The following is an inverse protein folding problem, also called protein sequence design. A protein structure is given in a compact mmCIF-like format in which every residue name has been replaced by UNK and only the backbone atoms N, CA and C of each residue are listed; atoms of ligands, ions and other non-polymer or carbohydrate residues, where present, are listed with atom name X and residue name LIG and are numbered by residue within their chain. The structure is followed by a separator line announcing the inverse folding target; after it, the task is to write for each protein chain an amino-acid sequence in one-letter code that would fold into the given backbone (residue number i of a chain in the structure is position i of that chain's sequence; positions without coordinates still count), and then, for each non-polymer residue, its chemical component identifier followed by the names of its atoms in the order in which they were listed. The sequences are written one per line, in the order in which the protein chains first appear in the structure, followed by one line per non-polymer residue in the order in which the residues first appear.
data_IF_312459128373
#
_entry.id   IF_312459128373
#
_cell.length_a   1.000
_cell.length_b   1.000
_cell.length_c   1.000
_cell.angle_alpha   90.00
_cell.angle_beta   90.00
_cell.angle_gamma   90.00
#
_symmetry.space_group_name_H-M   'P 1'
#
loop_
_entity.id
_entity.type
_entity.pdbx_description
1 polymer ?
#
# COMPACT_ATOMS: atom_id res chain seq x y z
N UNK A 1 -31.78 -7.52 0.31
CA UNK A 1 -30.60 -6.88 -0.59
C UNK A 1 -31.65 -5.07 -0.71
N UNK A 2 -30.35 -4.09 -0.38
CA UNK A 2 -31.07 -2.72 -0.15
C UNK A 2 -29.91 -1.97 -1.41
N UNK A 3 -30.68 -1.17 -2.03
CA UNK A 3 -30.86 -0.32 -3.14
C UNK A 3 -31.04 0.78 -2.98
N UNK A 4 -29.16 1.34 -2.56
CA UNK A 4 -29.45 3.19 -2.30
C UNK A 4 -29.93 3.60 -3.36
N UNK A 5 -31.23 4.38 -3.54
CA UNK A 5 -31.54 5.40 -4.32
C UNK A 5 -30.47 6.16 -4.65
N UNK A 6 -30.04 6.71 -5.50
CA UNK A 6 -28.84 7.81 -6.41
C UNK A 6 -29.17 8.97 -6.07
N UNK A 7 -30.87 9.54 -4.93
CA UNK A 7 -30.72 10.88 -4.79
C UNK A 7 -30.41 11.68 -4.15
N UNK A 8 -29.13 11.37 -3.13
CA UNK A 8 -28.95 11.97 -2.11
C UNK A 8 -27.32 12.73 -2.08
N UNK A 9 -26.65 11.65 -3.09
CA UNK A 9 -24.75 12.50 -3.61
C UNK A 9 -24.69 13.40 -3.99
N UNK A 10 -25.85 14.20 -4.37
CA UNK A 10 -25.50 15.07 -5.80
C UNK A 10 -25.45 16.35 -5.23
N UNK A 11 -25.34 16.56 -3.72
CA UNK A 11 -24.92 17.90 -3.24
C UNK A 11 -23.52 17.52 -2.22
N UNK A 12 -22.74 16.86 -2.55
CA UNK A 12 -21.47 16.82 -1.97
C UNK A 12 -20.44 16.39 -3.26
N UNK A 13 -20.27 17.37 -4.45
CA UNK A 13 -19.59 17.39 -5.29
C UNK A 13 -18.31 18.24 -5.02
N UNK A 14 -17.85 17.86 -3.84
CA UNK A 14 -17.05 18.28 -3.51
C UNK A 14 -15.44 17.54 -4.68
N UNK A 15 -15.72 17.85 -5.53
CA UNK A 15 -14.30 17.79 -7.14
C UNK A 15 -13.27 17.23 -6.01
N UNK A 16 -12.33 16.34 -6.50
CA UNK A 16 -11.75 16.02 -5.20
C UNK A 16 -10.38 16.95 -4.93
N UNK A 17 -10.79 17.50 -3.55
CA UNK A 17 -9.64 18.57 -3.55
C UNK A 17 -8.66 17.51 -2.83
N UNK A 18 -7.34 17.47 -3.26
CA UNK A 18 -5.83 17.11 -3.00
C UNK A 18 -5.97 17.99 -1.83
N UNK A 19 -5.84 18.84 -0.51
CA UNK A 19 -4.78 19.44 0.04
C UNK A 19 -3.55 19.55 -0.18
N UNK A 20 -2.89 20.65 -0.51
CA UNK A 20 -1.17 20.97 -0.46
C UNK A 20 -0.70 20.59 0.65
N UNK A 21 0.10 19.81 1.22
CA UNK A 21 0.65 19.24 2.08
C UNK A 21 1.76 20.58 2.83
N UNK A 22 1.10 20.76 4.07
CA UNK A 22 2.30 21.35 4.57
C UNK A 22 3.35 20.46 4.85
N UNK A 23 4.58 21.32 5.41
CA UNK A 23 6.03 20.50 5.62
C UNK A 23 5.52 19.18 6.47
N UNK A 24 5.71 18.14 5.89
CA UNK A 24 5.37 16.69 6.26
C UNK A 24 5.97 16.63 7.96
N UNK A 25 5.48 16.52 9.00
CA UNK A 25 5.74 15.69 10.41
C UNK A 25 5.24 14.55 10.19
N UNK A 26 5.86 13.69 9.01
CA UNK A 26 5.99 12.20 8.78
C UNK A 26 7.26 11.39 8.46
N UNK A 27 7.32 10.56 8.56
CA UNK A 27 9.19 10.07 7.80
C UNK A 27 8.69 8.44 7.46
N UNK A 28 9.24 8.42 6.07
CA UNK A 28 9.45 6.73 5.79
C UNK A 28 10.58 6.23 5.93
N UNK A 29 10.26 4.80 6.63
CA UNK A 29 11.04 4.08 6.83
C UNK A 29 11.16 3.34 5.61
N UNK A 30 12.26 2.93 5.43
CA UNK A 30 12.39 1.88 4.40
C UNK A 30 13.98 1.01 5.06
N UNK A 31 13.07 -0.87 4.65
CA UNK A 31 13.58 -1.61 5.35
C UNK A 31 15.12 -1.54 4.89
N UNK A 32 16.00 -2.24 6.02
CA UNK A 32 17.74 -2.29 5.89
C UNK A 32 18.04 -2.92 5.09
N UNK A 33 16.48 -4.04 4.32
CA UNK A 33 17.79 -5.23 3.33
C UNK A 33 17.16 -4.48 1.74
N UNK A 34 16.42 -3.83 2.05
CA UNK A 34 15.51 -3.15 0.97
C UNK A 34 17.06 -2.59 -0.17
N UNK A 35 17.87 -3.52 -1.01
CA UNK A 35 18.49 -2.91 -1.69
C UNK A 35 18.57 -2.01 -2.49
N UNK A 36 17.66 -1.79 -3.74
CA UNK A 36 17.32 -0.85 -4.09
C UNK A 36 16.13 -0.19 -3.64
N UNK A 37 16.40 0.64 -2.98
CA UNK A 37 14.70 1.69 -2.48
C UNK A 37 13.77 2.35 -3.54
N UNK A 38 12.96 2.75 -3.17
CA UNK A 38 12.16 3.68 -3.79
C UNK A 38 12.98 5.15 -3.26
N UNK A 39 12.57 5.94 -4.25
CA UNK A 39 13.36 7.47 -3.71
C UNK A 39 11.40 8.16 -3.77
N UNK A 40 11.63 8.90 -2.56
CA UNK A 40 10.50 9.78 -1.80
C UNK A 40 10.46 11.10 -1.54
N UNK A 41 11.17 11.78 -2.63
CA UNK A 41 11.50 13.04 -3.05
C UNK A 41 12.52 14.00 -2.15
N UNK A 42 11.23 14.94 -1.50
CA UNK A 42 11.57 15.93 -0.83
C UNK A 42 11.35 15.29 1.19
N UNK A 43 10.58 13.76 0.98
CA UNK A 43 10.15 13.31 2.11
C UNK A 43 11.50 12.69 3.23
N UNK A 44 11.49 13.09 4.27
CA UNK A 44 12.50 12.34 5.11
C UNK A 44 12.00 10.86 5.15
N UNK A 45 13.31 10.53 4.92
CA UNK A 45 14.10 8.73 4.76
C UNK A 45 14.70 8.07 5.48
N UNK A 46 14.38 7.27 6.28
CA UNK A 46 15.17 6.61 7.45
C UNK A 46 15.08 4.88 7.19
N UNK A 47 16.45 4.41 7.23
CA UNK A 47 16.56 3.07 7.04
C UNK A 47 16.41 2.85 8.58
N UNK A 48 15.85 1.67 8.59
CA UNK A 48 15.26 0.73 10.07
C UNK A 48 15.03 -1.13 9.60
N UNK A 49 15.21 -1.39 10.41
CA UNK A 49 14.90 -2.88 10.69
C UNK A 49 13.15 -2.88 10.49
N UNK A 50 12.66 -3.26 9.54
CA UNK A 50 10.82 -3.42 9.47
C UNK A 50 10.21 -5.05 9.49
N UNK A 51 9.71 -5.28 10.65
CA UNK A 51 8.74 -6.54 11.03
C UNK A 51 8.06 -6.84 9.84
N UNK A 52 7.12 -6.15 9.03
CA UNK A 52 7.04 -6.45 7.65
C UNK A 52 6.77 -5.18 6.81
N UNK A 53 6.85 -5.63 5.55
CA UNK A 53 6.59 -4.63 4.35
C UNK A 53 8.23 -4.03 4.22
N UNK A 54 8.46 -3.39 2.98
CA UNK A 54 9.86 -2.96 2.62
C UNK A 54 10.17 -1.00 3.07
N UNK A 55 8.61 -0.61 3.18
CA UNK A 55 8.32 0.95 3.64
C UNK A 55 7.21 0.83 4.62
N UNK A 56 7.44 1.97 5.36
CA UNK A 56 6.55 2.49 6.22
C UNK A 56 6.13 3.49 6.27
N UNK A 57 5.38 4.42 6.45
CA UNK A 57 5.21 5.59 6.85
C UNK A 57 4.62 5.99 8.33
N UNK A 58 5.46 6.22 8.91
CA UNK A 58 5.24 6.80 10.34
C UNK A 58 5.14 8.33 10.09
N UNK A 59 4.59 8.72 11.82
CA UNK A 59 3.62 9.65 12.65
C UNK A 59 4.33 9.72 13.96
N UNK A 60 4.81 10.26 14.26
CA UNK A 60 5.97 10.45 15.67
C UNK A 60 6.40 8.62 15.22
N UNK A 61 6.32 8.21 17.19
CA UNK A 61 6.75 6.81 17.12
C UNK A 61 6.22 5.39 16.64
N UNK A 62 4.60 5.70 15.50
CA UNK A 62 3.68 5.06 15.20
C UNK A 62 3.89 4.71 13.86
N UNK A 63 3.94 3.50 13.20
CA UNK A 63 3.93 3.12 11.99
C UNK A 63 2.51 3.41 11.48
N UNK A 64 1.71 3.39 10.44
CA UNK A 64 0.60 4.01 10.00
C UNK A 64 -0.18 3.56 8.76
N UNK A 65 1.37 3.05 7.56
CA UNK A 65 1.01 2.32 6.77
C UNK A 65 2.33 1.91 6.31
N UNK A 66 1.67 0.81 5.65
CA UNK A 66 3.35 0.06 5.04
C UNK A 66 3.20 -0.51 4.14
N UNK A 67 4.17 -1.03 3.15
CA UNK A 67 4.05 -1.47 1.75
C UNK A 67 4.68 -2.44 1.09
N UNK A 68 4.52 -3.68 1.07
CA UNK A 68 5.51 -4.38 0.13
C UNK A 68 5.85 -4.31 -1.09
N UNK A 69 6.73 -4.32 -1.32
CA UNK A 69 7.45 -3.88 -3.16
C UNK A 69 7.39 -5.42 -3.67
N UNK A 70 6.85 -5.70 -4.46
CA UNK A 70 6.77 -7.33 -5.30
C UNK A 70 7.56 -6.99 -6.37
N UNK A 71 8.57 -7.35 -6.79
CA UNK A 71 9.14 -7.18 -8.41
C UNK A 71 8.34 -8.95 -8.60
N UNK A 72 8.19 -9.13 -10.11
CA UNK A 72 7.88 -10.24 -10.93
C UNK A 72 8.53 -11.26 -10.53
N UNK A 73 9.88 -11.18 -11.03
CA UNK A 73 11.54 -12.19 -10.29
C UNK A 73 10.96 -12.91 -9.41
N UNK A 74 10.98 -11.18 -8.17
CA UNK A 74 10.90 -12.41 -6.40
C UNK A 74 9.71 -13.23 -6.79
N UNK A 75 8.41 -12.53 -7.15
CA UNK A 75 6.49 -13.18 -6.76
C UNK A 75 7.02 -14.44 -7.78
N UNK A 76 7.95 -14.71 -8.56
CA UNK A 76 7.74 -16.08 -9.54
C UNK A 76 8.83 -16.86 -8.51
N UNK A 77 9.96 -16.56 -8.27
CA UNK A 77 10.51 -17.05 -6.82
C UNK A 77 10.02 -17.66 -5.90
N UNK A 78 9.40 -16.72 -5.29
CA UNK A 78 8.27 -17.16 -4.01
C UNK A 78 7.34 -17.73 -4.09
N UNK A 79 6.70 -18.04 -5.43
CA UNK A 79 5.51 -19.35 -5.68
C UNK A 79 6.55 -20.41 -4.94
N UNK A 80 7.36 -21.11 -5.22
CA UNK A 80 7.98 -22.86 -4.44
C UNK A 80 7.79 -22.27 -3.10
N UNK A 81 8.06 -21.24 -2.27
CA UNK A 81 7.43 -21.13 -0.59
C UNK A 81 6.49 -20.13 -0.38
N UNK A 82 5.41 -20.12 -1.26
CA UNK A 82 3.99 -19.36 -1.05
C UNK A 82 3.52 -19.15 0.75
N UNK A 83 3.93 -20.08 1.53
CA UNK A 83 3.63 -20.14 3.21
C UNK A 83 4.47 -19.04 3.56
N UNK A 84 5.62 -18.44 3.38
CA UNK A 84 6.28 -17.70 3.56
C UNK A 84 5.48 -16.02 3.12
N UNK A 85 5.08 -16.07 1.92
CA UNK A 85 4.63 -15.35 1.47
C UNK A 85 3.25 -14.52 2.42
N UNK A 86 2.46 -16.18 2.45
CA UNK A 86 1.13 -15.56 2.98
C UNK A 86 1.64 -15.40 4.51
N UNK A 87 2.24 -16.10 5.60
CA UNK A 87 3.17 -15.53 6.69
C UNK A 87 3.27 -13.77 6.42
N UNK A 88 4.01 -13.45 5.56
CA UNK A 88 4.45 -11.87 5.75
C UNK A 88 2.96 -10.95 5.47
N UNK A 89 1.83 -11.72 4.37
CA UNK A 89 0.74 -10.96 4.48
C UNK A 89 -0.43 -10.97 5.44
N UNK A 90 -0.05 -12.01 6.20
CA UNK A 90 -0.73 -12.07 7.86
C UNK A 90 -0.57 -10.85 8.49
N UNK A 91 1.15 -10.71 8.65
CA UNK A 91 1.64 -10.04 9.36
C UNK A 91 1.16 -8.29 9.01
N UNK A 92 1.56 -8.30 7.33
CA UNK A 92 0.95 -6.83 7.08
C UNK A 92 -0.70 -6.66 7.76
N UNK A 93 -1.23 -7.83 7.65
CA UNK A 93 -2.82 -7.65 7.65
C UNK A 93 -3.60 -6.69 9.12
N UNK A 94 -2.17 -6.80 10.14
CA UNK A 94 -2.34 -6.42 12.06
C UNK A 94 -2.24 -4.86 11.41
N UNK A 95 -1.45 -3.86 10.14
CA UNK A 95 -1.40 -2.22 10.31
C UNK A 95 -2.20 -2.15 9.59
N UNK A 96 -2.97 -0.51 9.88
CA UNK A 96 -4.40 0.00 9.38
C UNK A 96 -4.41 0.16 8.06
N UNK A 97 -3.26 0.65 7.50
CA UNK A 97 -3.00 0.46 6.23
C UNK A 97 -2.06 0.21 5.25
N UNK A 98 -1.88 -0.67 4.93
CA UNK A 98 -1.52 -2.05 4.25
C UNK A 98 -1.64 -2.08 2.78
N UNK A 99 -0.41 -2.40 1.46
CA UNK A 99 -0.87 -2.78 -0.16
C UNK A 99 0.50 -3.28 0.04
N UNK A 100 0.50 -4.75 -1.44
CA UNK A 100 1.23 -5.02 -1.85
C UNK A 100 1.52 -4.13 -3.06
N UNK A 101 2.82 -3.69 -3.55
CA UNK A 101 2.44 -2.98 -4.85
C UNK A 101 3.59 -4.06 -5.94
N UNK A 102 3.16 -4.62 -7.11
CA UNK A 102 3.67 -5.26 -7.71
C UNK A 102 4.71 -4.46 -9.13
N UNK A 103 5.80 -4.58 -9.07
CA UNK A 103 6.55 -3.76 -10.16
C UNK A 103 6.08 -4.67 -11.81
N UNK A 104 5.36 -4.35 -12.18
CA UNK A 104 4.20 -4.86 -13.53
C UNK A 104 2.85 -5.34 -13.63
N UNK A 105 2.45 -5.22 -14.64
CA UNK A 105 1.15 -5.43 -14.89
C UNK A 105 0.43 -6.45 -14.37
N UNK A 106 -0.60 -6.67 -14.53
CA UNK A 106 -1.14 -8.01 -14.19
C UNK A 106 -1.25 -9.35 -15.08
N UNK A 107 -0.95 -8.52 -16.45
CA UNK A 107 -0.79 -9.57 -17.73
C UNK A 107 0.64 -10.06 -17.90
N UNK A 108 1.87 -8.91 -17.36
CA UNK A 108 3.42 -9.43 -17.57
C UNK A 108 3.61 -10.79 -16.48
N UNK A 109 2.46 -10.63 -15.32
CA UNK A 109 2.70 -12.09 -14.54
C UNK A 109 2.52 -13.11 -14.97
N UNK A 110 1.02 -13.39 -15.77
CA UNK A 110 0.39 -14.13 -15.77
C UNK A 110 0.59 -14.64 -17.96
N UNK A 111 1.56 -13.98 -18.17
CA UNK A 111 1.65 -14.01 -19.42
C UNK A 111 2.29 -15.65 -19.80
N UNK A 112 2.45 -16.49 -21.06
CA UNK A 112 2.65 -17.59 -20.87
C UNK A 112 3.89 -17.70 -21.65
N UNK A 113 4.56 -16.81 -21.52
CA UNK A 113 6.39 -16.88 -21.66
C UNK A 113 7.03 -17.10 -19.94
N UNK A 114 6.62 -17.51 -19.47
CA UNK A 114 7.18 -17.38 -18.05
C UNK A 114 7.51 -18.90 -18.35
N UNK A 115 9.23 -19.34 -18.05
CA UNK A 115 9.46 -20.60 -18.20
C UNK A 115 9.36 -21.64 -16.83
N UNK A 116 8.69 -20.99 -15.57
CA UNK A 116 8.75 -21.72 -14.95
C UNK A 116 7.38 -22.19 -14.34
N UNK A 117 6.61 -21.23 -14.71
CA UNK A 117 4.85 -21.59 -14.75
C UNK A 117 4.11 -21.56 -15.18
N UNK A 118 3.33 -21.92 -15.92
CA UNK A 118 1.65 -21.00 -16.39
C UNK A 118 1.10 -20.32 -15.98
N UNK A 119 0.62 -19.46 -17.04
CA UNK A 119 0.14 -18.36 -16.26
C UNK A 119 -1.16 -18.49 -15.64
N UNK A 120 -1.94 -19.53 -16.14
CA UNK A 120 -3.25 -20.09 -15.18
C UNK A 120 -3.08 -20.63 -13.82
N UNK A 121 -2.17 -21.00 -13.55
CA UNK A 121 -1.14 -21.39 -12.32
C UNK A 121 -1.28 -19.84 -11.52
N UNK A 122 -0.26 -19.08 -11.60
CA UNK A 122 0.10 -17.75 -11.49
C UNK A 122 -1.39 -17.03 -10.98
N UNK A 123 -2.39 -16.90 -12.10
CA UNK A 123 -3.58 -16.31 -12.05
C UNK A 123 -4.52 -17.03 -10.69
N UNK A 124 -4.42 -18.15 -10.72
CA UNK A 124 -4.97 -18.79 -9.72
C UNK A 124 -4.11 -18.46 -8.27
N UNK A 125 -3.26 -18.62 -7.92
CA UNK A 125 -2.33 -18.02 -7.00
C UNK A 125 -2.57 -16.62 -6.35
N UNK A 126 -2.74 -15.95 -7.21
CA UNK A 126 -2.79 -14.49 -6.76
C UNK A 126 -4.90 -14.46 -6.56
N UNK A 127 -5.67 -14.76 -7.44
CA UNK A 127 -7.09 -15.07 -6.65
C UNK A 127 -6.98 -15.61 -5.53
N UNK A 128 -6.20 -17.09 -5.36
CA UNK A 128 -6.04 -17.37 -3.87
C UNK A 128 -5.81 -16.18 -2.91
N UNK A 129 -4.90 -15.58 -2.75
CA UNK A 129 -4.16 -14.64 -1.87
C UNK A 129 -5.36 -13.47 -1.76
N UNK A 130 -5.90 -12.74 -2.85
CA UNK A 130 -7.05 -11.64 -2.75
C UNK A 130 -8.17 -12.54 -2.26
N UNK A 131 -8.29 -14.00 -1.84
CA UNK A 131 -9.26 -14.27 -0.86
C UNK A 131 -9.22 -14.52 0.06
N UNK A 132 -7.80 -15.07 0.39
CA UNK A 132 -7.53 -15.57 1.55
C UNK A 132 -7.14 -13.83 2.81
N UNK A 133 -6.64 -12.99 2.00
CA UNK A 133 -6.21 -11.77 2.25
C UNK A 133 -7.01 -10.28 1.64
N UNK A 134 -8.26 -10.46 1.86
CA UNK A 134 -9.08 -9.58 1.44
C UNK A 134 -8.63 -8.14 1.41
N UNK A 135 -8.20 -7.86 3.22
CA UNK A 135 -7.57 -6.37 3.75
C UNK A 135 -6.00 -6.06 3.41
N UNK A 136 -5.77 -7.30 2.48
CA UNK A 136 -4.48 -6.75 1.73
C UNK A 136 -4.55 -6.62 0.19
N UNK A 137 -4.52 -5.12 -0.56
CA UNK A 137 -4.74 -5.02 -1.95
C UNK A 137 -3.03 -5.59 -2.13
N UNK A 138 -3.63 -6.09 -3.55
CA UNK A 138 -2.63 -6.51 -4.18
C UNK A 138 -2.98 -5.73 -5.33
N UNK A 139 -2.06 -4.63 -5.80
CA UNK A 139 -1.64 -3.60 -6.55
C UNK A 139 -0.51 -3.82 -7.97
N UNK A 140 -1.05 -3.64 -9.34
CA UNK A 140 -0.17 -4.06 -10.38
C UNK A 140 -0.18 -2.76 -10.99
N UNK A 141 1.38 -2.55 -11.39
CA UNK A 141 1.91 -0.97 -12.12
C UNK A 141 2.57 -1.29 -13.46
N UNK A 142 2.59 -0.67 -14.40
CA UNK A 142 3.65 -0.60 -15.49
C UNK A 142 5.03 -1.12 -15.00
N UNK A 143 5.54 -0.35 -13.96
CA UNK A 143 6.75 -1.12 -13.03
C UNK A 143 7.43 -0.21 -12.14
N UNK A 144 8.33 0.01 -11.87
CA UNK A 144 8.95 0.58 -10.29
C UNK A 144 8.48 1.86 -10.51
N UNK A 145 8.70 2.88 -11.57
CA UNK A 145 8.20 4.32 -11.96
C UNK A 145 6.97 4.85 -11.07
N UNK A 146 6.29 3.95 -11.97
CA UNK A 146 4.88 4.24 -11.36
C UNK A 146 4.39 3.22 -10.18
N UNK A 147 4.91 2.36 -9.43
CA UNK A 147 4.94 1.91 -8.80
C UNK A 147 5.28 3.16 -7.38
N UNK A 148 6.77 3.51 -7.86
CA UNK A 148 6.93 4.35 -6.80
C UNK A 148 6.51 5.34 -6.31
N UNK A 149 5.79 6.22 -7.76
CA UNK A 149 5.35 7.15 -7.32
C UNK A 149 3.47 7.07 -7.25
N UNK A 150 3.04 6.13 -7.08
CA UNK A 150 1.81 5.99 -6.40
C UNK A 150 2.33 5.59 -4.90
N UNK A 151 3.22 5.07 -4.46
CA UNK A 151 3.19 4.72 -3.33
C UNK A 151 3.63 6.11 -2.38
N UNK A 152 4.43 6.85 -2.75
CA UNK A 152 4.62 8.41 -2.47
C UNK A 152 3.24 9.43 -2.21
N UNK A 153 2.83 9.46 -3.40
CA UNK A 153 1.18 9.81 -2.83
C UNK A 153 0.13 8.77 -2.41
N UNK A 154 0.62 7.74 -2.19
CA UNK A 154 -0.39 6.50 -0.70
C UNK A 154 0.01 7.10 0.13
N UNK A 155 0.96 7.33 0.65
CA UNK A 155 1.43 8.18 2.02
C UNK A 155 1.11 9.23 2.15
N UNK A 156 1.13 10.15 1.21
CA UNK A 156 0.63 11.54 1.40
C UNK A 156 -0.85 11.95 1.81
N UNK A 157 -1.62 10.53 0.75
CA UNK A 157 -2.98 10.59 1.48
C UNK A 157 -2.95 9.88 2.62
N UNK A 158 -2.41 8.44 3.30
CA UNK A 158 -2.93 8.41 4.71
C UNK A 158 -2.09 9.25 5.79
N UNK A 159 -1.28 10.01 4.93
CA UNK A 159 -0.95 11.08 6.51
C UNK A 159 -1.98 12.22 6.29
N UNK A 160 -2.08 12.83 5.22
CA UNK A 160 -3.85 13.57 5.27
C UNK A 160 -4.72 13.24 5.52
N UNK A 161 -5.22 12.10 6.03
CA UNK A 161 -6.30 11.35 6.62
C UNK A 161 -5.97 11.06 7.94
N UNK A 162 -4.91 11.09 8.46
CA UNK A 162 -4.78 11.39 9.96
C UNK A 162 -4.36 12.56 10.38
N UNK A 163 -3.71 13.40 10.13
CA UNK A 163 -4.09 15.31 10.59
C UNK A 163 -4.76 15.52 10.50
N UNK A 164 -5.70 15.47 9.14
CA UNK A 164 -7.16 16.10 9.27
C UNK A 164 -8.11 15.16 10.60
N UNK A 165 -7.79 14.21 10.84
CA UNK A 165 -8.74 13.64 11.98
C UNK A 165 -8.60 14.25 13.40
N UNK A 166 -7.24 14.13 13.88
CA UNK A 166 -6.64 15.04 14.69
C UNK A 166 -7.26 16.53 15.13
N UNK A 167 -7.08 17.28 13.88
CA UNK A 167 -7.50 18.81 14.49
C UNK A 167 -9.36 18.63 14.86
N UNK A 168 -9.94 17.73 14.55
CA UNK A 168 -10.95 17.83 15.19
C UNK A 168 -11.27 17.44 16.39
N UNK A 169 -10.52 16.66 17.10
CA UNK A 169 -10.81 15.98 18.64
C UNK A 169 -10.32 17.44 19.68
N UNK A 170 -10.01 18.44 18.86
CA UNK A 170 -9.80 19.98 19.90
C UNK A 170 -10.53 20.77 19.86
N UNK A 171 -11.52 20.91 19.06
CA UNK A 171 -12.83 21.62 18.99
C UNK A 171 -13.75 21.32 20.01
N UNK A 172 -14.28 20.02 20.47
CA UNK A 172 -15.07 19.54 21.13
C UNK A 172 -14.83 19.68 22.57
N UNK A 173 -13.91 20.59 23.42
CA UNK A 173 -13.22 20.51 25.00
C UNK A 173 -14.10 21.75 25.19
N UNK A 174 -14.34 22.96 24.44
CA UNK A 174 -15.20 24.13 25.00
C UNK A 174 -16.84 23.99 25.19
N UNK A 175 -17.31 23.14 25.46
CA UNK A 175 -18.77 23.33 26.02
C UNK A 175 -19.01 23.12 27.33
N UNK A 176 -19.30 23.72 28.35
CA UNK A 176 -19.81 23.37 29.52
C UNK A 176 -18.96 22.88 30.86
#
# INVERSE_FOLDING_TARGET
MFWITQSSSIAERRGAYIPKTKRAEYTVLIDSNERYPYQFGAIETRRAPLQSGDYALCIGDAIVAIVERKTRENFLHELGHLDVFRAKLQEMAKFPHRVVVFEGSYTDFVSEKNEFYQGAFIARVIGDLCAEFPDVPLLFFKGRKSANQWVFYYFQAVYNRQSGTSAVSSADCDIS
#
